data_IF_627306255719
#
_entry.id   IF_627306255719
#
_cell.length_a   1.000
_cell.length_b   1.000
_cell.length_c   1.000
_cell.angle_alpha   90.00
_cell.angle_beta   90.00
_cell.angle_gamma   90.00
#
_symmetry.space_group_name_H-M   'P 1'
#
loop_
_entity.id
_entity.type
_entity.pdbx_description
1 polymer ?
#
# COMPACT_ATOMS: atom_id res chain seq x y z
N UNK A 1 -3.55 32.16 -22.22
CA UNK A 1 -2.44 31.21 -21.62
C UNK A 1 -3.15 30.78 -20.72
N UNK A 2 -3.35 29.13 -20.91
CA UNK A 2 -4.20 28.07 -19.89
C UNK A 2 -3.97 28.12 -18.83
N UNK A 3 -4.23 28.30 -17.76
CA UNK A 3 -4.01 27.88 -16.48
C UNK A 3 -4.24 26.23 -16.23
N UNK A 4 -3.05 25.47 -16.28
CA UNK A 4 -3.46 24.50 -15.55
C UNK A 4 -3.96 23.79 -14.84
N UNK A 5 -5.17 23.02 -15.26
CA UNK A 5 -6.12 22.38 -14.41
C UNK A 5 -5.04 21.58 -12.94
N UNK A 6 -5.68 23.07 -11.85
CA UNK A 6 -4.46 21.94 -10.67
C UNK A 6 -4.97 20.44 -10.31
N UNK A 7 -5.95 20.03 -10.39
CA UNK A 7 -6.69 19.02 -10.05
C UNK A 7 -5.45 17.85 -10.40
N UNK A 8 -5.35 17.83 -11.87
CA UNK A 8 -4.24 16.70 -12.81
C UNK A 8 -3.10 16.59 -12.36
N UNK A 9 -2.29 17.57 -12.26
CA UNK A 9 -0.86 17.64 -11.31
C UNK A 9 -1.37 17.07 -9.70
N UNK A 10 -2.18 16.71 -9.25
CA UNK A 10 -1.94 16.24 -8.25
C UNK A 10 -1.88 14.71 -8.25
N UNK A 11 -3.11 14.06 -9.02
CA UNK A 11 -3.43 12.82 -8.81
C UNK A 11 -2.23 12.68 -9.51
N UNK A 12 -1.43 13.13 -10.70
CA UNK A 12 -0.12 12.78 -11.68
C UNK A 12 1.09 12.51 -10.49
N UNK A 13 0.91 13.48 -10.12
CA UNK A 13 1.92 13.72 -8.58
C UNK A 13 2.08 12.34 -7.96
N UNK A 14 1.39 12.35 -7.24
CA UNK A 14 0.56 10.61 -5.99
C UNK A 14 0.71 9.24 -7.06
N UNK A 15 0.49 9.22 -7.61
CA UNK A 15 0.55 8.03 -9.15
C UNK A 15 1.99 7.41 -8.84
N UNK A 16 2.72 9.12 -9.68
CA UNK A 16 4.69 8.62 -9.59
C UNK A 16 5.60 8.59 -8.22
N UNK A 17 4.48 9.15 -7.10
CA UNK A 17 4.86 8.75 -5.65
C UNK A 17 4.60 7.18 -5.40
N UNK A 18 3.55 6.92 -5.42
CA UNK A 18 3.10 5.68 -5.25
C UNK A 18 4.18 4.54 -6.33
N UNK A 19 4.16 5.04 -7.55
CA UNK A 19 4.68 3.62 -8.44
C UNK A 19 6.53 4.01 -7.72
N UNK A 20 7.54 5.07 -7.48
CA UNK A 20 8.61 4.95 -7.06
C UNK A 20 8.59 4.15 -5.10
N UNK A 21 7.32 4.41 -4.50
CA UNK A 21 7.27 4.12 -3.44
C UNK A 21 7.12 1.98 -2.87
N UNK A 22 6.47 1.81 -4.52
CA UNK A 22 6.38 0.34 -4.52
C UNK A 22 7.37 -0.43 -4.46
N UNK A 23 8.66 -0.46 -5.03
CA UNK A 23 9.60 -1.38 -4.80
C UNK A 23 9.90 -1.64 -3.58
N UNK A 24 10.13 -0.56 -2.49
CA UNK A 24 10.40 -0.39 -1.36
C UNK A 24 9.64 -0.93 -0.35
N UNK A 25 7.89 -0.80 -0.68
CA UNK A 25 7.14 -1.38 0.11
C UNK A 25 6.79 -3.02 -0.33
N UNK A 26 6.95 -3.16 -1.63
CA UNK A 26 6.83 -4.97 -1.78
C UNK A 26 8.11 -5.28 -0.84
N UNK A 27 9.36 -5.12 -1.39
CA UNK A 27 10.69 -5.39 -0.03
C UNK A 27 9.86 -5.47 1.48
N UNK A 28 9.55 -4.57 1.78
CA UNK A 28 9.42 -4.65 3.01
C UNK A 28 8.06 -5.62 3.58
N UNK A 29 7.16 -5.75 2.57
CA UNK A 29 6.16 -6.72 3.18
C UNK A 29 6.80 -8.32 3.04
N UNK A 30 7.43 -8.03 1.44
CA UNK A 30 8.44 -9.71 1.56
C UNK A 30 8.72 -10.22 2.97
N UNK A 31 9.62 -9.15 3.39
CA UNK A 31 10.42 -9.11 4.69
C UNK A 31 9.66 -9.64 5.92
N UNK A 32 8.25 -9.31 5.78
CA UNK A 32 7.29 -9.54 7.07
C UNK A 32 6.79 -8.13 7.30
N UNK A 33 7.02 -7.37 6.72
CA UNK A 33 6.34 -5.86 7.08
C UNK A 33 4.78 -5.93 6.41
N UNK A 34 4.03 -5.16 7.18
CA UNK A 34 2.69 -5.06 6.47
C UNK A 34 2.27 -3.50 6.68
N UNK A 35 1.49 -3.21 5.95
CA UNK A 35 1.01 -1.94 5.57
C UNK A 35 -0.34 -1.85 6.10
N UNK A 36 -0.57 -0.44 7.13
CA UNK A 36 -0.82 0.18 8.38
C UNK A 36 -1.58 1.18 8.15
N UNK A 37 -3.25 1.32 7.81
CA UNK A 37 -3.73 2.96 7.63
C UNK A 37 -4.43 2.82 8.72
N UNK A 38 -3.27 3.76 9.97
CA UNK A 38 -4.24 5.05 10.73
C UNK A 38 -5.69 5.34 10.35
N UNK A 39 -6.25 5.63 11.83
CA UNK A 39 -7.76 5.90 11.41
C UNK A 39 -8.11 7.53 11.33
N UNK A 40 -6.71 8.21 10.95
CA UNK A 40 -7.08 9.29 10.19
C UNK A 40 -6.26 9.82 9.47
N UNK A 41 -4.94 8.89 8.65
CA UNK A 41 -4.52 9.19 7.34
C UNK A 41 -5.29 9.05 5.99
N UNK A 42 -4.97 9.51 5.24
CA UNK A 42 -5.26 8.89 3.76
C UNK A 42 -4.17 7.54 3.37
N UNK A 43 -3.15 7.90 3.59
CA UNK A 43 -2.17 6.74 3.13
C UNK A 43 -1.84 5.51 4.14
N UNK A 44 -1.59 4.80 3.47
CA UNK A 44 -1.16 3.25 3.58
C UNK A 44 0.24 3.53 4.54
N UNK A 45 1.09 2.93 5.84
CA UNK A 45 2.17 2.94 6.10
C UNK A 45 3.18 1.58 6.33
N UNK A 46 4.30 1.25 5.71
CA UNK A 46 4.94 0.61 6.19
C UNK A 46 4.88 0.35 7.77
N UNK A 47 4.85 -0.76 8.47
CA UNK A 47 5.22 -0.97 9.34
C UNK A 47 6.07 -2.34 9.73
N UNK A 48 7.41 -2.48 9.57
CA UNK A 48 8.25 -3.43 9.86
C UNK A 48 7.65 -4.12 10.92
N UNK A 49 8.50 -5.23 11.80
CA UNK A 49 8.31 -5.91 12.97
C UNK A 49 9.54 -5.40 13.94
N UNK A 50 10.60 -5.23 13.20
CA UNK A 50 12.02 -4.33 14.07
C UNK A 50 11.89 -3.10 13.38
N UNK A 51 11.48 -2.14 14.46
CA UNK A 51 12.15 -0.49 14.36
C UNK A 51 12.97 -0.15 13.53
N UNK A 52 14.59 -0.61 13.91
CA UNK A 52 15.07 -0.66 13.29
C UNK A 52 15.93 -1.14 11.83
N UNK A 53 14.66 -1.72 11.43
CA UNK A 53 15.07 -2.26 10.05
C UNK A 53 14.96 -0.88 8.99
N UNK A 54 16.51 -0.61 7.98
CA UNK A 54 16.59 0.37 7.16
C UNK A 54 15.29 0.68 6.67
N UNK A 55 14.15 -0.68 6.24
CA UNK A 55 13.43 -0.12 5.19
C UNK A 55 11.84 0.38 6.69
N UNK A 56 11.74 0.78 7.81
CA UNK A 56 11.37 1.23 8.66
C UNK A 56 10.73 3.08 8.10
N UNK A 57 12.07 3.16 7.48
CA UNK A 57 12.08 4.69 6.99
C UNK A 57 10.67 4.95 5.84
N UNK A 58 9.52 4.87 6.49
CA UNK A 58 8.30 6.20 5.59
C UNK A 58 8.62 5.42 4.36
N UNK A 59 7.90 4.40 3.80
CA UNK A 59 7.08 4.50 2.32
C UNK A 59 5.71 4.12 2.52
N UNK A 60 5.18 5.22 2.16
CA UNK A 60 3.35 5.44 2.49
C UNK A 60 2.92 4.89 0.83
N UNK A 61 1.94 4.32 0.60
CA UNK A 61 1.10 4.45 -0.24
C UNK A 61 -0.49 4.81 -0.39
N UNK A 62 -0.73 5.52 -1.38
CA UNK A 62 -2.43 6.14 -0.81
C UNK A 62 -3.03 4.77 -1.07
N UNK A 63 -4.15 5.07 -0.62
CA UNK A 63 -5.86 4.47 -0.46
C UNK A 63 -5.99 3.75 -1.60
N UNK A 64 -5.67 5.00 -2.36
CA UNK A 64 -6.11 4.10 -3.60
C UNK A 64 -5.28 3.01 -4.53
N UNK A 65 -4.06 3.77 -4.30
CA UNK A 65 -2.89 2.34 -4.92
C UNK A 65 -3.03 0.90 -4.24
N UNK A 66 -3.44 0.75 -2.77
CA UNK A 66 -3.42 0.01 -1.65
C UNK A 66 -4.80 -0.44 -2.22
N UNK A 67 -5.80 0.05 -2.26
CA UNK A 67 -7.36 -0.72 -2.94
C UNK A 67 -7.62 -1.57 -4.46
N UNK A 68 -6.39 -0.43 -5.09
CA UNK A 68 -5.54 -1.51 -6.63
C UNK A 68 -5.23 -2.77 -6.69
N UNK A 69 -4.23 -2.65 -5.91
CA UNK A 69 -3.11 -3.65 -5.41
C UNK A 69 -4.06 -4.86 -5.11
N UNK A 70 -5.13 -4.66 -3.84
CA UNK A 70 -6.01 -5.62 -3.19
C UNK A 70 -6.75 -6.52 -4.02
N UNK A 71 -7.55 -5.12 -5.08
CA UNK A 71 -8.44 -5.69 -6.07
C UNK A 71 -7.58 -6.74 -7.12
N UNK A 72 -5.98 -6.55 -7.70
CA UNK A 72 -5.72 -7.20 -8.50
C UNK A 72 -4.72 -8.69 -7.49
N UNK A 73 -5.14 -8.51 -6.32
CA UNK A 73 -5.01 -9.96 -5.32
C UNK A 73 -3.22 -9.44 -5.11
N UNK A 74 -2.43 -8.57 -5.34
CA UNK A 74 -0.99 -9.10 -4.87
C UNK A 74 -0.90 -8.36 -3.21
N UNK A 75 -2.38 -7.45 -2.58
CA UNK A 75 -2.37 -7.45 -1.26
C UNK A 75 -3.66 -7.89 -0.89
N UNK A 76 -3.49 -8.46 0.62
CA UNK A 76 -4.59 -9.53 1.23
C UNK A 76 -4.75 -8.64 2.14
N UNK A 77 -6.20 -8.02 2.67
CA UNK A 77 -6.67 -7.19 4.35
C UNK A 77 -6.51 -8.35 5.38
N UNK A 78 -5.77 -8.19 6.19
CA UNK A 78 -5.55 -9.06 7.04
C UNK A 78 -5.86 -9.40 8.59
N UNK A 79 -6.08 -7.87 8.99
CA UNK A 79 -6.62 -6.47 9.82
C UNK A 79 -7.71 -5.52 9.91
N UNK A 80 -8.05 -4.85 10.70
CA UNK A 80 -8.51 -3.59 10.55
C UNK A 80 -7.83 -2.45 9.92
N UNK A 81 -7.80 -2.23 8.34
CA UNK A 81 -7.09 -1.26 8.14
C UNK A 81 -5.61 -1.94 7.99
N UNK A 82 -5.03 -3.28 7.88
CA UNK A 82 -3.89 -3.74 7.61
C UNK A 82 -4.02 -4.98 6.24
N UNK A 83 -3.18 -4.33 5.76
CA UNK A 83 -2.61 -5.14 4.66
C UNK A 83 -1.56 -6.22 4.30
N UNK A 84 -1.50 -6.96 4.23
CA UNK A 84 0.25 -7.67 3.69
C UNK A 84 0.31 -8.15 2.57
N UNK A 85 1.16 -8.79 2.06
CA UNK A 85 1.14 -8.89 0.73
C UNK A 85 0.40 -10.44 0.19
N UNK A 86 -0.11 -10.98 -0.50
CA UNK A 86 -0.79 -11.83 -0.58
C UNK A 86 0.15 -12.72 -0.74
N UNK A 87 0.60 -13.94 0.09
CA UNK A 87 1.27 -15.34 -0.33
C UNK A 87 0.72 -15.70 -1.69
N UNK A 88 1.46 -16.62 -2.31
CA UNK A 88 1.51 -17.17 -3.28
C UNK A 88 0.63 -18.34 -3.10
N UNK A 89 -1.08 -18.60 -3.25
CA UNK A 89 -1.77 -19.62 -3.16
C UNK A 89 -2.59 -19.67 -2.18
N UNK A 90 -3.91 -20.48 -2.04
CA UNK A 90 -4.51 -20.72 -3.70
C UNK A 90 -5.59 -19.44 -3.63
N UNK A 91 -6.32 -19.02 -5.16
CA UNK A 91 -7.78 -18.37 -5.12
C UNK A 91 -8.34 -19.59 -4.41
N UNK A 92 -9.98 -19.36 -3.60
CA UNK A 92 -10.34 -19.47 -3.19
C UNK A 92 -10.17 -19.86 -1.83
N UNK A 93 -10.72 -18.86 -0.38
CA UNK A 93 -11.56 -19.43 0.54
C UNK A 93 -12.52 -18.67 0.55
N UNK A 94 -13.11 -18.66 -0.30
CA UNK A 94 -14.75 -17.76 0.09
C UNK A 94 -15.51 -19.13 1.55
N UNK A 95 -15.40 -19.41 2.18
CA UNK A 95 -16.60 -19.98 3.09
C UNK A 95 -17.12 -19.14 4.10
N UNK A 96 -18.52 -18.47 3.80
CA UNK A 96 -19.21 -18.09 4.52
C UNK A 96 -20.21 -19.61 5.68
N UNK A 97 -20.37 -19.47 6.42
CA UNK A 97 -21.38 -19.43 6.88
C UNK A 97 -22.65 -18.33 7.27
#
# INVERSE_FOLDING_TARGET
MAEPETGERTATITTRQDDRAWPDVERALREGGRLFRPARLRDCYVQMPDPSHPLHHMRSLSASRVKRLVADGVLRKTGADTYALAAPGPLFSQERP
#
